data_IF_412805085435
#
_entry.id   IF_412805085435
#
_cell.length_a   1.000
_cell.length_b   1.000
_cell.length_c   1.000
_cell.angle_alpha   90.00
_cell.angle_beta   90.00
_cell.angle_gamma   90.00
#
_symmetry.space_group_name_H-M   'P 1'
#
loop_
_entity.id
_entity.type
_entity.pdbx_description
1 polymer ?
#
# COMPACT_ATOMS: atom_id res chain seq x y z
N UNK A 1 2.97 58.01 -16.85
CA UNK A 1 2.63 57.49 -18.13
C UNK A 1 2.74 56.03 -18.05
N UNK A 2 2.71 54.93 -18.32
CA UNK A 2 1.54 54.24 -17.82
C UNK A 2 1.65 52.65 -18.33
N UNK A 3 0.68 52.21 -17.25
CA UNK A 3 0.55 50.58 -17.13
C UNK A 3 0.45 49.85 -18.30
N UNK A 4 1.13 48.49 -18.00
CA UNK A 4 0.23 47.23 -18.35
C UNK A 4 0.78 46.03 -17.47
N UNK A 5 -0.48 45.77 -16.56
CA UNK A 5 -0.44 44.22 -16.00
C UNK A 5 -0.82 43.04 -16.70
N UNK A 6 -0.52 41.89 -15.91
CA UNK A 6 -1.66 40.73 -16.26
C UNK A 6 -0.15 39.55 -16.25
N UNK A 7 0.08 38.19 -15.74
CA UNK A 7 -0.70 37.71 -14.60
C UNK A 7 0.14 36.53 -14.13
N UNK A 8 -0.03 36.30 -12.48
CA UNK A 8 -1.15 35.41 -11.59
C UNK A 8 -0.64 33.92 -11.53
N UNK A 9 -0.55 33.48 -10.85
CA UNK A 9 -0.98 32.15 -10.36
C UNK A 9 0.49 32.07 -9.46
N UNK A 10 0.25 32.53 -7.67
CA UNK A 10 -0.58 31.41 -7.06
C UNK A 10 0.29 30.40 -6.24
N UNK A 11 1.59 30.89 -5.51
CA UNK A 11 1.39 30.59 -3.90
C UNK A 11 0.19 29.22 -3.27
N UNK A 12 1.22 28.25 -3.09
CA UNK A 12 0.63 27.10 -2.92
C UNK A 12 0.27 27.33 -1.59
N UNK A 13 -1.04 27.59 -0.88
CA UNK A 13 -1.75 27.44 -0.21
C UNK A 13 -1.92 25.92 -0.05
N UNK A 14 -1.94 25.46 1.20
CA UNK A 14 -2.49 23.98 1.86
C UNK A 14 -4.15 24.46 1.74
N UNK A 15 -4.85 24.86 0.61
CA UNK A 15 -6.25 24.16 0.34
C UNK A 15 -6.40 22.96 0.33
N UNK A 16 -6.60 22.09 1.84
CA UNK A 16 -7.14 20.98 1.73
C UNK A 16 -8.61 21.21 1.23
N UNK A 17 -8.45 20.44 -0.04
CA UNK A 17 -10.10 19.97 -0.83
C UNK A 17 -10.80 20.19 -0.01
N UNK A 18 -11.78 21.35 -0.20
CA UNK A 18 -13.63 21.04 0.60
C UNK A 18 -14.33 20.29 0.25
N UNK A 19 -13.95 19.33 -0.55
CA UNK A 19 -14.94 18.16 -1.35
C UNK A 19 -14.06 17.23 -0.84
N UNK A 20 -13.00 16.83 -0.47
CA UNK A 20 -12.22 15.93 0.41
C UNK A 20 -12.57 16.01 2.21
N UNK A 21 -12.68 16.84 2.36
CA UNK A 21 -12.67 17.59 3.81
C UNK A 21 -14.47 17.16 4.03
N UNK A 22 -15.44 17.36 3.23
CA UNK A 22 -17.12 17.44 3.74
C UNK A 22 -17.15 15.31 3.02
N UNK A 23 -16.23 15.14 2.35
CA UNK A 23 -16.41 13.28 2.38
C UNK A 23 -15.92 12.56 3.47
N UNK A 24 -14.50 12.77 4.01
CA UNK A 24 -14.42 12.14 5.18
C UNK A 24 -15.59 12.53 6.53
N UNK A 25 -16.01 13.54 6.52
CA UNK A 25 -17.23 13.51 7.80
C UNK A 25 -18.28 13.13 7.12
N UNK A 26 -18.64 13.34 5.96
CA UNK A 26 -20.00 12.13 5.82
C UNK A 26 -19.74 10.93 6.01
N UNK A 27 -18.39 10.12 5.67
CA UNK A 27 -18.17 8.79 6.41
C UNK A 27 -18.45 8.86 7.91
N UNK A 28 -17.44 9.91 8.60
CA UNK A 28 -17.24 10.06 9.85
C UNK A 28 -18.50 10.13 10.90
N UNK A 29 -19.34 10.65 10.14
CA UNK A 29 -21.04 11.00 11.06
C UNK A 29 -22.02 9.68 10.07
N UNK A 30 -21.80 8.77 9.24
CA UNK A 30 -22.08 7.60 9.25
C UNK A 30 -21.65 6.38 9.79
N UNK A 31 -20.54 6.56 10.37
CA UNK A 31 -19.93 5.32 11.01
C UNK A 31 -19.43 5.30 12.48
N UNK A 32 -20.82 6.33 13.42
CA UNK A 32 -20.95 5.86 14.77
C UNK A 32 -22.09 5.17 14.39
N UNK A 33 -21.85 3.71 14.76
CA UNK A 33 -22.17 2.85 15.35
C UNK A 33 -20.96 2.30 15.94
N UNK A 34 -20.21 2.66 17.01
CA UNK A 34 -18.95 2.08 17.57
C UNK A 34 -18.22 2.67 18.66
N UNK A 35 -17.92 3.62 18.65
CA UNK A 35 -17.43 4.83 19.78
C UNK A 35 -17.90 6.13 20.09
N UNK A 36 -18.21 5.84 21.23
CA UNK A 36 -19.10 7.30 22.34
C UNK A 36 -18.15 8.43 21.87
N UNK A 37 -18.60 9.41 21.61
CA UNK A 37 -19.16 10.52 21.13
C UNK A 37 -18.31 11.60 22.08
N UNK A 38 -16.85 11.89 22.41
CA UNK A 38 -16.17 12.82 22.97
C UNK A 38 -16.30 14.03 22.15
N UNK A 39 -16.87 15.42 22.39
CA UNK A 39 -16.95 16.50 22.06
C UNK A 39 -15.91 16.92 22.97
N UNK A 40 -14.61 18.09 22.52
CA UNK A 40 -14.05 19.02 23.18
C UNK A 40 -14.96 20.11 23.66
N UNK A 41 -14.80 20.76 24.27
CA UNK A 41 -15.04 22.08 25.21
C UNK A 41 -15.61 22.51 26.70
N UNK A 42 -14.73 23.00 27.32
CA UNK A 42 -15.24 23.81 28.65
C UNK A 42 -15.57 23.30 30.09
N UNK A 43 -14.98 23.59 31.10
CA UNK A 43 -15.03 23.36 32.23
C UNK A 43 -16.39 22.99 33.05
N UNK A 44 -16.71 21.78 33.78
CA UNK A 44 -17.44 21.93 35.00
C UNK A 44 -17.28 20.58 36.00
N UNK A 45 -16.65 21.01 36.98
CA UNK A 45 -16.88 20.34 38.68
C UNK A 45 -17.67 18.90 38.50
N UNK A 46 -16.97 17.69 39.23
CA UNK A 46 -17.07 16.75 40.06
C UNK A 46 -18.63 15.95 39.81
N UNK A 47 -18.36 14.59 39.45
CA UNK A 47 -19.29 13.98 39.74
C UNK A 47 -19.15 11.86 39.46
N UNK A 48 -18.98 11.54 40.98
CA UNK A 48 -18.69 10.05 40.63
C UNK A 48 -20.32 9.31 40.13
N UNK A 49 -19.72 8.73 39.36
CA UNK A 49 -21.11 7.89 38.61
C UNK A 49 -20.84 6.52 37.96
N UNK A 50 -21.49 5.40 38.46
CA UNK A 50 -21.65 4.28 38.17
C UNK A 50 -22.53 4.13 36.87
N UNK A 51 -21.32 3.65 35.98
CA UNK A 51 -22.01 3.01 34.26
C UNK A 51 -22.57 1.63 34.08
N UNK A 52 -23.73 1.44 35.73
CA UNK A 52 -24.93 0.11 34.74
C UNK A 52 -25.58 0.86 33.62
N UNK A 53 -25.18 1.01 33.02
CA UNK A 53 -26.69 1.15 31.67
C UNK A 53 -27.45 -0.17 31.94
N UNK A 54 -28.75 0.34 32.53
CA UNK A 54 -29.80 -0.61 33.07
C UNK A 54 -30.65 -0.64 31.09
N UNK A 55 -30.60 -1.82 30.72
CA UNK A 55 -31.61 -1.95 29.41
C UNK A 55 -32.48 -1.44 29.14
N UNK A 56 -32.46 -0.38 28.17
CA UNK A 56 -33.64 0.31 27.32
C UNK A 56 -34.57 -0.75 27.04
N UNK A 57 -35.65 -0.40 27.14
CA UNK A 57 -37.08 -1.58 26.37
C UNK A 57 -37.45 -0.77 25.14
N UNK A 58 -36.91 -1.86 24.63
CA UNK A 58 -37.04 -1.96 23.08
C UNK A 58 -37.70 -1.72 22.37
N UNK A 59 -38.92 -0.90 21.83
CA UNK A 59 -39.80 -0.40 21.35
C UNK A 59 -40.27 -2.18 20.46
N UNK A 60 -41.82 -1.96 20.33
CA UNK A 60 -42.52 -3.19 19.58
C UNK A 60 -41.93 -3.45 18.08
N UNK A 61 -41.53 -2.19 17.52
CA UNK A 61 -40.82 -2.45 16.24
C UNK A 61 -39.37 -3.01 16.24
N UNK A 62 -39.01 -2.70 17.37
CA UNK A 62 -37.73 -3.12 16.96
C UNK A 62 -37.38 -4.39 17.53
N UNK A 63 -38.59 -4.81 18.55
CA UNK A 63 -38.51 -6.39 18.58
C UNK A 63 -38.42 -7.19 17.53
N UNK A 64 -39.89 -6.65 16.64
CA UNK A 64 -40.24 -7.26 15.23
C UNK A 64 -38.97 -7.21 14.51
N UNK A 65 -38.24 -5.97 13.90
CA UNK A 65 -36.85 -6.02 13.10
C UNK A 65 -35.87 -7.62 13.73
N UNK A 66 -35.66 -7.52 15.08
CA UNK A 66 -34.77 -8.27 15.85
C UNK A 66 -35.47 -10.00 15.57
N UNK A 67 -36.87 -10.20 15.64
CA UNK A 67 -37.06 -11.43 15.20
C UNK A 67 -36.94 -11.83 13.81
N UNK A 68 -37.78 -11.00 13.22
CA UNK A 68 -37.39 -10.81 11.53
C UNK A 68 -35.93 -11.55 11.18
N UNK A 69 -34.84 -11.02 11.40
CA UNK A 69 -33.33 -10.97 11.50
C UNK A 69 -33.20 -12.68 12.31
N UNK A 70 -33.35 -12.55 13.14
CA UNK A 70 -33.15 -14.36 13.52
C UNK A 70 -33.91 -15.40 13.08
N UNK A 71 -35.29 -14.96 12.30
CA UNK A 71 -35.89 -16.06 11.13
C UNK A 71 -35.11 -15.99 10.12
N UNK A 72 -34.47 -14.95 9.41
CA UNK A 72 -33.35 -14.97 8.14
C UNK A 72 -32.85 -15.88 8.93
N UNK A 73 -31.61 -15.56 9.74
CA UNK A 73 -30.22 -15.98 10.09
C UNK A 73 -30.79 -17.49 10.46
N UNK A 74 -31.42 -18.10 11.06
CA UNK A 74 -31.98 -19.54 10.98
C UNK A 74 -32.03 -20.58 9.96
N UNK A 75 -32.80 -19.38 9.54
CA UNK A 75 -33.30 -20.32 7.67
C UNK A 75 -32.50 -20.09 6.70
N UNK A 76 -31.40 -19.58 7.32
CA UNK A 76 -30.07 -19.91 6.24
C UNK A 76 -29.00 -19.70 6.46
N UNK A 77 -29.12 -20.46 7.65
CA UNK A 77 -27.52 -21.75 8.22
C UNK A 77 -28.22 -22.39 8.66
N UNK A 78 -28.02 -23.52 7.55
CA UNK A 78 -28.05 -25.23 7.83
C UNK A 78 -26.81 -25.56 8.30
N UNK A 79 -26.63 -25.60 10.04
CA UNK A 79 -25.05 -25.64 10.63
C UNK A 79 -24.95 -27.81 10.05
N UNK A 80 -24.48 -28.09 8.95
CA UNK A 80 -24.49 -29.43 8.82
C UNK A 80 -23.10 -29.92 9.91
N UNK A 81 -23.39 -30.54 10.72
CA UNK A 81 -22.70 -31.50 12.02
C UNK A 81 -22.42 -32.37 11.07
N UNK A 82 -21.04 -32.32 10.22
CA UNK A 82 -20.20 -33.50 9.53
C UNK A 82 -19.77 -33.94 11.32
N UNK A 83 -19.36 -35.69 11.48
CA UNK A 83 -18.54 -36.04 12.07
C UNK A 83 -16.98 -35.64 11.29
N UNK A 84 -16.54 -34.67 12.13
CA UNK A 84 -14.86 -34.89 12.02
C UNK A 84 -14.43 -35.86 12.41
N UNK A 85 -14.13 -36.60 11.41
CA UNK A 85 -13.22 -38.07 11.11
C UNK A 85 -11.64 -37.37 10.92
N UNK A 86 -10.86 -36.72 12.18
CA UNK A 86 -9.34 -36.79 12.45
C UNK A 86 -8.42 -37.66 11.30
N UNK A 87 -8.11 -37.84 10.53
CA UNK A 87 -6.92 -38.40 9.62
C UNK A 87 -5.60 -38.27 10.95
N UNK A 88 -5.40 -39.39 11.42
CA UNK A 88 -3.86 -39.07 11.91
C UNK A 88 -3.11 -39.43 11.08
N UNK A 89 -2.91 -38.18 10.56
CA UNK A 89 -1.68 -38.05 9.13
C UNK A 89 0.11 -37.58 10.32
N UNK A 90 0.80 -38.10 9.13
CA UNK A 90 2.22 -38.85 9.87
C UNK A 90 3.08 -37.17 9.72
N UNK A 91 3.99 -36.77 10.71
CA UNK A 91 4.96 -35.73 10.75
C UNK A 91 5.49 -36.00 8.96
N UNK A 92 5.43 -34.48 8.23
CA UNK A 92 6.60 -34.14 7.88
C UNK A 92 6.84 -32.30 8.11
N UNK A 93 8.13 -32.25 8.56
CA UNK A 93 8.57 -30.98 8.66
C UNK A 93 8.31 -29.60 8.71
N UNK A 94 7.87 -28.94 9.03
CA UNK A 94 7.39 -27.62 9.65
C UNK A 94 8.02 -26.54 8.89
N UNK A 95 7.38 -26.62 7.47
CA UNK A 95 7.74 -25.26 6.97
C UNK A 95 6.99 -24.21 6.96
N UNK A 96 7.16 -23.75 8.10
CA UNK A 96 6.89 -22.38 8.52
C UNK A 96 7.03 -21.17 8.01
N UNK A 97 5.69 -21.38 6.49
CA UNK A 97 5.58 -20.28 6.05
C UNK A 97 4.34 -20.42 4.95
N UNK A 98 4.60 -19.49 4.38
CA UNK A 98 2.99 -19.39 3.13
C UNK A 98 3.49 -20.13 2.02
N UNK A 99 3.01 -21.15 1.46
CA UNK A 99 3.33 -21.60 0.53
C UNK A 99 1.74 -21.53 -0.23
N UNK A 100 2.17 -21.18 -1.84
CA UNK A 100 1.25 -20.52 -2.95
C UNK A 100 0.65 -22.02 -3.69
N UNK A 101 1.42 -22.86 -3.69
CA UNK A 101 1.03 -23.77 -4.28
C UNK A 101 2.01 -25.25 -3.80
N UNK A 102 1.10 -26.50 -4.38
CA UNK A 102 1.26 -27.53 -3.52
C UNK A 102 2.53 -28.59 -3.23
N UNK A 103 2.74 -27.71 -4.76
CA UNK A 103 4.35 -28.39 -5.34
C UNK A 103 5.40 -27.50 -5.23
N UNK A 104 5.46 -26.17 -4.85
CA UNK A 104 6.47 -24.65 -5.18
C UNK A 104 7.21 -24.81 -3.57
N UNK A 105 7.72 -24.28 -3.78
CA UNK A 105 8.81 -24.18 -2.26
C UNK A 105 8.19 -22.69 -1.55
N UNK A 106 8.13 -22.97 -0.49
CA UNK A 106 7.61 -21.97 0.62
C UNK A 106 7.96 -20.51 0.51
N UNK A 107 7.52 -19.51 -0.50
CA UNK A 107 7.98 -18.57 -1.08
C UNK A 107 7.86 -17.03 0.56
N UNK A 108 6.81 -17.13 1.50
CA UNK A 108 7.43 -16.40 2.76
C UNK A 108 7.87 -17.27 3.92
N UNK A 109 8.72 -17.31 3.89
CA UNK A 109 9.16 -17.72 5.34
C UNK A 109 8.68 -17.13 6.68
N UNK A 110 8.15 -17.48 7.60
CA UNK A 110 7.96 -16.31 8.56
C UNK A 110 9.36 -17.04 9.27
N UNK A 111 10.09 -15.70 9.71
CA UNK A 111 11.59 -15.73 10.70
C UNK A 111 10.69 -16.35 11.64
N UNK A 112 11.79 -17.34 12.28
CA UNK A 112 11.47 -17.74 13.48
C UNK A 112 11.75 -16.57 14.47
N UNK A 113 11.14 -15.34 14.51
CA UNK A 113 11.53 -14.05 15.45
C UNK A 113 11.54 -14.73 16.90
N UNK A 114 12.81 -15.04 16.99
CA UNK A 114 12.81 -15.38 18.61
C UNK A 114 11.67 -16.25 18.93
N UNK A 115 11.81 -17.49 19.12
CA UNK A 115 11.24 -18.34 20.35
C UNK A 115 12.05 -17.77 21.56
N UNK A 116 10.80 -16.80 22.11
CA UNK A 116 11.29 -16.73 23.14
C UNK A 116 10.88 -18.19 24.00
N UNK A 117 12.14 -18.58 24.89
CA UNK A 117 12.30 -19.52 25.43
C UNK A 117 11.07 -19.36 26.29
N UNK A 118 10.29 -18.95 26.79
CA UNK A 118 9.39 -19.10 27.86
C UNK A 118 9.71 -20.15 28.56
N UNK A 119 9.42 -20.43 29.75
CA UNK A 119 9.51 -21.32 31.00
C UNK A 119 9.09 -22.78 30.39
N UNK A 120 10.13 -23.17 29.61
CA UNK A 120 9.74 -24.94 29.01
C UNK A 120 9.08 -25.31 30.53
N UNK A 121 9.54 -25.41 31.42
CA UNK A 121 9.05 -26.10 32.46
C UNK A 121 7.91 -25.67 33.03
N UNK A 122 6.84 -26.59 32.97
CA UNK A 122 5.09 -25.88 33.22
C UNK A 122 5.43 -25.34 35.29
N UNK A 123 5.17 -24.79 35.50
CA UNK A 123 5.30 -24.11 36.84
C UNK A 123 4.19 -25.15 37.62
N UNK A 124 5.17 -25.61 38.54
CA UNK A 124 4.12 -27.08 39.45
C UNK A 124 3.99 -26.18 40.31
N UNK A 125 2.60 -25.91 40.14
CA UNK A 125 1.23 -25.43 41.08
C UNK A 125 0.24 -26.35 41.63
N UNK A 126 1.71 -27.02 42.83
CA UNK A 126 0.56 -27.57 43.42
C UNK A 126 0.08 -27.12 44.14
N UNK A 127 -1.25 -26.73 44.48
CA UNK A 127 -2.15 -26.58 45.82
C UNK A 127 -1.13 -26.82 46.78
N UNK A 128 -0.44 -26.54 47.93
CA UNK A 128 0.64 -26.78 48.77
C UNK A 128 -0.46 -27.20 49.76
N UNK A 129 -1.07 -28.45 50.09
CA UNK A 129 -1.31 -29.30 50.89
C UNK A 129 -1.38 -28.51 52.56
N UNK A 130 -2.13 -27.60 52.85
CA UNK A 130 -2.39 -27.37 53.95
C UNK A 130 -1.75 -26.09 54.86
N UNK A 131 -1.25 -25.38 54.07
CA UNK A 131 -0.67 -24.39 54.30
C UNK A 131 -2.00 -23.29 55.15
N UNK A 132 -2.82 -23.41 56.15
CA UNK A 132 -3.78 -22.34 56.99
C UNK A 132 -2.91 -20.75 56.39
N UNK A 133 -4.11 -20.27 55.60
CA UNK A 133 -3.80 -18.68 54.81
C UNK A 133 -2.92 -17.95 56.38
N UNK A 134 -3.51 -18.14 57.50
CA UNK A 134 -3.00 -17.68 58.80
C UNK A 134 -1.77 -17.53 59.41
N UNK A 135 -1.33 -18.79 58.81
CA UNK A 135 0.47 -19.51 58.84
C UNK A 135 0.99 -18.36 58.62
N UNK A 136 2.52 -18.07 59.94
CA UNK A 136 3.74 -17.15 59.68
C UNK A 136 4.46 -17.51 58.19
N UNK A 137 4.48 -18.66 57.87
CA UNK A 137 4.91 -19.32 56.83
C UNK A 137 4.69 -18.45 55.30
N UNK A 138 3.29 -18.74 55.21
CA UNK A 138 2.11 -18.06 54.03
C UNK A 138 2.95 -16.68 54.24
N UNK A 139 2.70 -16.09 55.22
CA UNK A 139 2.69 -14.43 54.97
C UNK A 139 3.91 -14.29 54.53
N UNK A 140 5.29 -14.91 55.12
CA UNK A 140 6.68 -14.81 54.68
C UNK A 140 6.81 -14.63 53.56
N UNK A 141 6.03 -16.05 52.64
CA UNK A 141 6.29 -16.31 51.26
C UNK A 141 5.33 -15.10 50.65
N UNK A 142 4.20 -15.17 51.09
CA UNK A 142 3.71 -13.64 50.68
C UNK A 142 4.17 -12.40 50.50
N UNK A 143 4.80 -12.15 51.38
CA UNK A 143 6.12 -10.85 51.43
C UNK A 143 6.88 -11.21 50.84
N UNK A 144 7.54 -12.13 50.61
CA UNK A 144 8.90 -12.19 49.95
C UNK A 144 8.22 -12.10 48.00
N UNK A 145 7.19 -12.50 48.06
CA UNK A 145 6.54 -12.74 46.42
C UNK A 145 5.86 -10.85 45.74
N UNK A 146 5.66 -10.43 46.93
CA UNK A 146 5.13 -8.91 46.67
C UNK A 146 5.98 -8.25 46.44
N UNK A 147 6.12 -7.57 45.02
CA UNK A 147 6.78 -6.58 44.29
C UNK A 147 5.98 -5.56 44.45
N UNK A 148 6.96 -3.84 45.01
CA UNK A 148 6.10 -3.33 45.10
C UNK A 148 5.99 -2.59 44.22
N UNK A 149 4.61 -2.20 44.18
CA UNK A 149 4.08 -1.59 42.60
C UNK A 149 4.82 -0.59 42.20
N UNK A 150 5.36 0.25 42.88
CA UNK A 150 6.34 1.46 42.13
C UNK A 150 7.41 0.75 41.48
N UNK A 151 8.16 -0.33 41.71
CA UNK A 151 9.05 -0.94 41.06
C UNK A 151 8.50 -1.46 39.75
N UNK A 152 7.24 -2.12 39.73
CA UNK A 152 6.51 -2.75 38.47
C UNK A 152 6.42 -1.25 37.18
N UNK A 153 5.70 -0.29 37.97
CA UNK A 153 5.51 1.10 36.79
C UNK A 153 7.04 1.13 36.40
N UNK A 154 7.96 2.02 37.69
CA UNK A 154 9.93 2.24 36.91
C UNK A 154 9.80 1.07 35.93
N UNK A 155 9.91 0.13 36.22
CA UNK A 155 10.98 -0.87 34.89
C UNK A 155 9.66 -1.11 34.04
N UNK A 156 8.41 -0.72 33.89
CA UNK A 156 7.56 -0.33 32.96
C UNK A 156 8.03 1.04 32.07
N UNK A 157 8.23 1.75 32.66
CA UNK A 157 7.99 3.12 32.08
C UNK A 157 9.40 3.11 31.27
N UNK A 158 10.53 2.41 31.81
CA UNK A 158 12.25 2.52 31.36
C UNK A 158 12.26 1.05 30.19
N UNK A 159 11.42 0.52 30.11
CA UNK A 159 11.24 -0.50 29.43
C UNK A 159 10.59 0.24 27.89
N UNK A 160 9.80 0.61 27.95
CA UNK A 160 9.04 1.85 27.06
C UNK A 160 9.77 3.05 26.40
N UNK A 161 10.42 3.87 27.25
CA UNK A 161 11.77 4.26 26.77
C UNK A 161 12.65 3.63 26.30
N UNK A 162 13.21 2.91 26.68
CA UNK A 162 14.30 1.88 25.77
C UNK A 162 13.18 1.54 24.33
N UNK A 163 12.09 1.10 24.27
CA UNK A 163 11.87 0.66 22.91
C UNK A 163 11.49 2.23 21.93
N UNK A 164 11.41 3.16 22.32
CA UNK A 164 10.76 4.48 22.10
C UNK A 164 12.21 4.75 21.45
N UNK A 165 13.73 5.48 22.39
CA UNK A 165 14.82 5.25 21.89
C UNK A 165 15.49 4.18 20.48
N UNK A 166 15.24 3.04 20.63
CA UNK A 166 15.13 2.14 19.46
C UNK A 166 14.45 2.26 18.07
N UNK A 167 13.31 2.65 18.47
CA UNK A 167 12.47 2.96 16.93
C UNK A 167 13.01 4.47 16.60
N UNK A 168 13.08 5.40 17.01
CA UNK A 168 14.06 6.49 16.64
C UNK A 168 14.72 6.92 16.21
N UNK A 169 16.20 5.66 16.71
CA UNK A 169 17.43 5.05 15.96
C UNK A 169 17.42 4.77 14.33
N UNK A 170 16.08 3.87 14.86
CA UNK A 170 15.65 3.01 13.28
C UNK A 170 15.26 4.01 12.14
N UNK A 171 14.55 5.13 12.74
CA UNK A 171 13.20 6.19 12.02
C UNK A 171 14.98 7.15 11.45
N UNK A 172 16.02 7.36 12.21
CA UNK A 172 17.28 8.25 11.93
C UNK A 172 17.59 7.70 10.75
N UNK A 173 18.06 6.31 11.08
CA UNK A 173 18.88 5.87 9.71
C UNK A 173 18.06 5.92 8.89
N UNK A 174 16.78 5.40 9.08
CA UNK A 174 15.90 5.19 7.64
C UNK A 174 15.66 6.93 6.61
N UNK A 175 15.82 8.18 7.16
CA UNK A 175 15.41 8.85 7.02
C UNK A 175 16.55 9.48 6.65
N UNK A 176 18.12 8.74 7.32
CA UNK A 176 19.35 9.37 6.15
C UNK A 176 19.87 8.46 5.39
N UNK A 177 19.05 7.48 4.87
CA UNK A 177 19.27 6.83 3.98
C UNK A 177 18.20 7.13 2.63
N UNK A 178 16.88 7.13 3.14
CA UNK A 178 16.22 8.43 2.57
C UNK A 178 16.80 9.72 1.92
N UNK A 179 17.15 10.36 2.54
CA UNK A 179 18.61 11.58 1.72
C UNK A 179 19.23 11.70 0.63
N UNK A 180 20.02 10.36 1.04
CA UNK A 180 20.97 9.85 0.43
C UNK A 180 20.22 9.69 -0.83
N UNK A 181 19.46 8.46 -0.64
CA UNK A 181 19.04 8.31 -1.91
C UNK A 181 18.35 9.90 -2.83
N UNK A 182 17.90 10.14 -2.01
CA UNK A 182 17.05 11.56 -3.09
C UNK A 182 18.09 12.29 -3.80
N UNK A 183 19.54 12.51 -3.09
CA UNK A 183 20.48 13.74 -3.78
C UNK A 183 21.11 12.46 -4.90
N UNK A 184 21.37 11.21 -4.55
CA UNK A 184 21.39 10.82 -5.91
C UNK A 184 20.76 10.29 -7.29
N UNK A 185 19.41 10.78 -6.40
CA UNK A 185 18.39 10.81 -7.97
C UNK A 185 18.10 12.17 -8.43
N UNK A 186 18.46 13.37 -7.26
CA UNK A 186 18.62 14.53 -8.10
C UNK A 186 20.10 14.98 -8.60
N UNK A 187 20.88 14.17 -8.75
CA UNK A 187 22.36 13.77 -9.32
C UNK A 187 21.99 13.31 -10.98
N UNK A 188 20.81 12.36 -10.64
CA UNK A 188 20.59 11.55 -12.02
C UNK A 188 19.62 12.39 -12.93
N UNK A 189 18.56 13.24 -11.73
CA UNK A 189 18.26 14.06 -13.05
C UNK A 189 18.91 15.08 -13.65
N UNK A 190 19.76 15.76 -13.23
CA UNK A 190 20.43 16.45 -13.42
C UNK A 190 21.49 15.88 -14.94
N UNK A 191 21.76 15.11 -14.66
CA UNK A 191 22.50 14.36 -15.75
C UNK A 191 22.03 13.88 -17.05
N UNK A 192 20.15 13.12 -16.30
CA UNK A 192 18.89 12.96 -17.56
C UNK A 192 18.81 14.39 -18.32
N UNK A 193 18.89 15.34 -18.03
CA UNK A 193 18.10 16.70 -18.14
C UNK A 193 19.18 17.68 -18.99
N UNK A 194 20.11 16.94 -18.90
CA UNK A 194 20.82 18.56 -20.01
C UNK A 194 21.70 17.02 -21.44
N UNK A 195 21.66 15.89 -21.05
CA UNK A 195 22.26 15.01 -21.74
C UNK A 195 21.32 14.63 -22.92
N UNK A 196 19.93 13.87 -22.60
CA UNK A 196 19.07 13.62 -23.25
C UNK A 196 18.36 14.27 -24.19
N UNK A 197 17.97 15.11 -24.05
CA UNK A 197 17.35 16.10 -24.40
C UNK A 197 17.88 16.75 -25.95
N UNK A 198 18.94 17.05 -25.78
CA UNK A 198 19.95 17.41 -27.07
C UNK A 198 20.26 16.39 -27.88
N UNK A 199 20.70 15.46 -27.45
CA UNK A 199 20.74 14.22 -27.90
C UNK A 199 19.70 13.60 -28.79
N UNK A 200 18.34 13.33 -28.41
CA UNK A 200 17.21 12.98 -29.30
C UNK A 200 17.05 14.01 -30.05
N UNK A 201 16.97 15.42 -29.49
CA UNK A 201 16.75 16.61 -30.64
C UNK A 201 17.50 16.29 -31.93
N UNK A 202 18.74 16.07 -31.73
CA UNK A 202 20.29 16.15 -32.90
C UNK A 202 19.77 14.55 -33.37
N UNK A 203 18.96 13.75 -33.01
CA UNK A 203 19.18 12.19 -33.57
C UNK A 203 17.89 12.55 -34.52
N UNK A 204 16.81 13.53 -33.72
CA UNK A 204 15.74 13.70 -35.07
C UNK A 204 15.65 14.23 -35.97
N UNK A 205 16.32 15.69 -36.13
CA UNK A 205 17.08 16.23 -37.01
C UNK A 205 17.69 15.35 -38.34
N UNK A 206 18.53 14.36 -37.58
CA UNK A 206 18.97 13.81 -38.81
C UNK A 206 18.26 13.11 -39.18
N UNK A 207 17.68 11.90 -39.03
CA UNK A 207 16.61 11.61 -39.25
C UNK A 207 15.52 12.00 -40.44
N UNK A 208 15.06 13.35 -39.71
CA UNK A 208 14.45 14.09 -40.98
C UNK A 208 14.98 14.88 -41.86
N UNK A 209 16.18 15.11 -41.93
CA UNK A 209 16.80 15.35 -43.09
C UNK A 209 17.38 13.91 -44.01
N UNK A 210 17.46 12.52 -43.30
CA UNK A 210 18.19 11.66 -44.18
C UNK A 210 16.31 11.11 -45.10
N UNK A 211 15.49 11.35 -44.15
CA UNK A 211 14.12 10.84 -44.98
C UNK A 211 13.79 12.11 -46.08
N UNK A 212 14.27 13.17 -45.96
CA UNK A 212 13.75 14.31 -46.53
C UNK A 212 14.83 14.37 -48.08
N UNK A 213 15.89 14.18 -47.17
CA UNK A 213 16.89 13.83 -48.89
C UNK A 213 16.97 12.11 -49.63
N UNK A 214 16.35 11.44 -49.03
CA UNK A 214 15.61 10.07 -49.89
C UNK A 214 14.76 10.11 -50.61
N UNK A 215 13.92 11.40 -50.24
CA UNK A 215 12.48 11.43 -51.10
C UNK A 215 13.02 12.43 -51.80
N UNK A 216 13.53 13.19 -52.31
CA UNK A 216 14.08 14.01 -52.99
C UNK A 216 14.52 13.03 -53.47
N UNK A 217 15.81 12.06 -53.64
CA UNK A 217 16.34 11.25 -54.63
C UNK A 217 15.61 10.15 -55.19
N UNK A 218 14.51 9.52 -54.46
CA UNK A 218 13.40 9.12 -55.10
C UNK A 218 12.50 9.47 -55.82
N UNK A 219 12.11 10.85 -55.76
CA UNK A 219 11.30 11.69 -56.69
C UNK A 219 12.29 11.69 -58.03
N UNK A 220 13.72 12.04 -57.82
CA UNK A 220 14.20 12.56 -58.83
C UNK A 220 14.76 11.41 -59.66
N UNK A 221 14.52 10.12 -59.36
CA UNK A 221 15.49 9.11 -59.78
C UNK A 221 13.90 8.73 -60.41
N UNK A 222 12.74 8.91 -60.04
CA UNK A 222 11.43 8.46 -60.66
C UNK A 222 10.97 9.36 -62.07
N UNK A 223 11.80 10.81 -61.52
CA UNK A 223 10.99 11.61 -62.60
C UNK A 223 12.00 11.15 -64.20
N UNK A 224 13.44 10.99 -63.40
CA UNK A 224 14.35 10.26 -64.79
C UNK A 224 14.07 9.07 -65.57
N UNK A 225 13.61 8.02 -64.57
CA UNK A 225 13.08 6.69 -65.24
C UNK A 225 11.48 6.47 -66.27
N UNK A 226 10.57 7.98 -65.87
CA UNK A 226 9.53 8.20 -66.77
C UNK A 226 10.01 8.99 -67.84
N UNK A 227 11.08 9.80 -67.78
CA UNK A 227 11.39 10.22 -68.61
C UNK A 227 12.47 9.69 -69.74
N UNK A 228 12.94 8.56 -69.19
CA UNK A 228 13.68 7.59 -70.43
C UNK A 228 12.83 6.93 -70.86
N UNK A 229 11.68 5.73 -70.29
CA UNK A 229 10.69 5.24 -71.01
C UNK A 229 10.15 5.84 -71.96
N UNK A 230 9.28 7.28 -71.97
CA UNK A 230 8.43 7.77 -72.86
C UNK A 230 9.64 8.38 -74.53
N UNK A 231 10.63 8.58 -74.17
CA UNK A 231 11.68 8.64 -75.28
C UNK A 231 12.46 7.26 -75.74
N UNK A 232 11.84 6.02 -75.09
CA UNK A 232 11.85 4.86 -75.76
C UNK A 232 10.87 4.32 -76.68
N UNK A 233 9.56 4.90 -76.24
CA UNK A 233 8.56 4.46 -76.89
C UNK A 233 8.37 5.56 -78.18
N UNK A 234 8.85 6.62 -78.11
CA UNK A 234 8.90 7.58 -79.37
C UNK A 234 9.57 7.82 -79.94
N UNK A 235 11.19 6.90 -79.64
CA UNK A 235 12.11 6.43 -80.57
C UNK A 235 11.60 5.11 -81.49
N UNK A 236 10.85 4.09 -80.79
CA UNK A 236 10.37 2.62 -81.84
C UNK A 236 9.14 3.52 -82.61
N UNK A 237 8.68 4.52 -81.77
CA UNK A 237 7.15 4.71 -82.59
C UNK A 237 7.60 5.26 -83.91
N UNK A 238 8.70 6.18 -84.28
CA UNK A 238 9.46 6.60 -85.23
C UNK A 238 10.21 5.91 -86.02
N UNK A 239 10.47 4.89 -85.59
CA UNK A 239 11.26 3.79 -86.60
C UNK A 239 10.05 2.59 -87.14
N UNK A 240 9.20 2.59 -86.35
CA UNK A 240 8.02 2.22 -86.92
C UNK A 240 6.65 2.73 -88.14
N UNK A 241 7.17 4.11 -88.42
CA UNK A 241 6.98 5.09 -88.62
C UNK A 241 7.56 4.93 -90.46
N UNK A 242 9.09 5.22 -90.33
CA UNK A 242 9.90 5.24 -91.16
C UNK A 242 10.02 4.06 -91.94
N UNK A 243 9.72 2.80 -91.32
CA UNK A 243 9.71 1.66 -92.17
C UNK A 243 8.36 1.81 -92.86
N UNK A 244 7.07 1.93 -92.36
CA UNK A 244 5.90 2.15 -93.26
C UNK A 244 6.51 3.07 -94.44
N UNK A 245 6.88 4.37 -94.07
CA UNK A 245 7.00 4.72 -95.56
C UNK A 245 8.22 4.59 -96.28
N UNK A 246 8.70 3.34 -96.28
CA UNK A 246 9.53 2.68 -96.91
C UNK A 246 8.91 1.43 -97.96
N UNK A 247 8.00 1.02 -97.44
CA UNK A 247 7.28 0.18 -98.14
C UNK A 247 5.85 0.37 -99.37
N UNK A 248 6.00 1.50 -99.30
CA UNK A 248 4.78 2.16 -100.01
C UNK A 248 5.29 3.57 -101.12
#
# INVERSE_FOLDING_TARGET
MADREKSGGDSSSEDEDPKWKAAINSIATTTVYGASAMKPAATQSYGDGDFRQKPKKLTHAQMKVKKLLNEMVENTLDFVKDPVNVPEDDKPESDCGVRLFKRCSTGIIFDHVDELEGPKKKPNLRPNRGVEGSSKEFKKRIKSIVVDGSDVLSAAIEAAKKASARVEAKEAAAKAKAKKEEERVAELKKVRGEKWLPSVARELQVSLIFLQLVFVVTHELNKTHSFAAEQKTNMEICEIVEIHLSIH
#
